data_IF_770029223426
#
_entry.id   IF_770029223426
#
_cell.length_a   1.000
_cell.length_b   1.000
_cell.length_c   1.000
_cell.angle_alpha   90.00
_cell.angle_beta   90.00
_cell.angle_gamma   90.00
#
_symmetry.space_group_name_H-M   'P 1'
#
loop_
_entity.id
_entity.type
_entity.pdbx_description
1 polymer ?
#
# COMPACT_ATOMS: atom_id res chain seq x y z
N UNK A 1 18.38 -19.06 -11.77
CA UNK A 1 16.99 -18.22 -12.25
C UNK A 1 15.90 -19.08 -11.72
N UNK A 2 15.25 -20.28 -11.87
CA UNK A 2 14.07 -20.88 -11.77
C UNK A 2 13.67 -20.68 -10.05
N UNK A 3 14.99 -20.71 -9.18
CA UNK A 3 14.96 -21.07 -7.46
C UNK A 3 14.57 -19.16 -7.52
N UNK A 4 15.02 -18.17 -7.96
CA UNK A 4 15.11 -17.03 -7.73
C UNK A 4 13.23 -16.20 -7.79
N UNK A 5 12.86 -16.98 -9.24
CA UNK A 5 11.18 -16.71 -9.79
C UNK A 5 10.15 -17.45 -8.77
N UNK A 6 10.55 -18.57 -8.44
CA UNK A 6 9.89 -19.04 -7.21
C UNK A 6 10.07 -18.19 -6.05
N UNK A 7 11.16 -18.30 -5.63
CA UNK A 7 11.22 -17.25 -4.60
C UNK A 7 10.68 -16.00 -4.47
N UNK A 8 10.63 -14.82 -5.74
CA UNK A 8 9.72 -14.16 -5.56
C UNK A 8 7.96 -13.78 -5.70
N UNK A 9 7.21 -15.19 -6.20
CA UNK A 9 6.06 -15.38 -5.94
C UNK A 9 5.68 -16.03 -4.72
N UNK A 10 6.12 -16.40 -3.82
CA UNK A 10 6.06 -16.82 -2.75
C UNK A 10 5.97 -15.56 -1.67
N UNK A 11 7.16 -14.72 -1.99
CA UNK A 11 7.23 -13.30 -1.30
C UNK A 11 6.01 -12.77 -1.56
N UNK A 12 5.70 -12.82 -3.07
CA UNK A 12 4.57 -11.98 -3.09
C UNK A 12 3.35 -12.52 -2.99
N UNK A 13 2.86 -13.98 -2.53
CA UNK A 13 1.61 -13.92 -1.69
C UNK A 13 1.72 -13.60 -0.24
N UNK A 14 2.73 -13.49 -0.16
CA UNK A 14 2.64 -13.14 1.55
C UNK A 14 2.72 -11.56 1.71
N UNK A 15 3.72 -10.90 1.05
CA UNK A 15 3.63 -9.32 0.99
C UNK A 15 2.57 -8.54 -0.22
N UNK A 16 2.27 -8.93 -1.17
CA UNK A 16 1.57 -8.20 -2.21
C UNK A 16 2.56 -8.10 -3.07
N UNK A 17 2.11 -7.98 -4.43
CA UNK A 17 3.49 -7.57 -5.42
C UNK A 17 3.13 -5.88 -5.41
N UNK A 18 2.28 -5.67 -5.29
CA UNK A 18 2.18 -3.94 -5.21
C UNK A 18 1.22 -3.83 -3.73
N UNK A 19 1.74 -2.58 -3.06
CA UNK A 19 0.77 -1.80 -1.90
C UNK A 19 -1.16 -1.97 -2.56
N UNK A 20 -1.41 -2.63 -1.17
CA UNK A 20 -3.18 -3.03 -0.87
C UNK A 20 -2.90 -4.73 -2.21
N UNK A 21 -2.06 -4.68 -2.50
CA UNK A 21 -2.60 -6.35 -3.42
C UNK A 21 -2.86 -7.17 -2.31
N UNK A 22 -3.81 -8.17 -2.48
CA UNK A 22 -4.06 -9.43 -1.81
C UNK A 22 -2.98 -10.40 -1.34
N UNK A 23 -2.54 -10.10 0.14
CA UNK A 23 -1.47 -10.96 0.39
C UNK A 23 -1.98 -11.79 1.53
N UNK A 24 -1.03 -12.57 2.48
CA UNK A 24 -1.85 -13.08 3.96
C UNK A 24 -0.99 -11.79 4.48
N UNK A 25 -0.26 -10.77 4.22
CA UNK A 25 0.04 -9.62 4.92
C UNK A 25 -1.52 -8.45 5.34
N UNK A 26 -2.02 -8.15 3.72
CA UNK A 26 -3.29 -7.72 4.13
C UNK A 26 -4.38 -7.88 4.57
N UNK A 27 -4.65 -9.67 4.74
CA UNK A 27 -5.65 -10.10 5.04
C UNK A 27 -5.20 -10.29 6.84
N UNK A 28 -4.24 -10.53 7.45
CA UNK A 28 -3.70 -10.88 8.47
C UNK A 28 -3.36 -9.58 9.52
N UNK A 29 -3.35 -8.53 9.05
CA UNK A 29 -2.79 -7.07 9.64
C UNK A 29 -3.34 -5.79 9.87
N UNK A 30 -4.90 -6.29 9.16
CA UNK A 30 -5.92 -5.14 9.30
C UNK A 30 -5.98 -4.84 10.83
N UNK A 31 -6.86 -3.74 10.97
CA UNK A 31 -7.81 -3.43 12.14
C UNK A 31 -8.43 -4.92 12.82
N UNK A 32 -8.36 -5.04 14.00
CA UNK A 32 -8.52 -6.49 14.69
C UNK A 32 -8.12 -7.62 14.77
N UNK A 33 -6.85 -7.54 13.41
CA UNK A 33 -6.00 -8.90 13.56
C UNK A 33 -4.97 -9.11 14.65
N UNK A 34 -4.87 -10.22 15.19
CA UNK A 34 -3.99 -10.24 15.84
C UNK A 34 -2.14 -10.76 15.34
N UNK A 35 -2.33 -9.74 14.52
CA UNK A 35 -0.80 -9.74 13.89
C UNK A 35 0.50 -9.61 14.32
N UNK A 36 0.94 -8.96 16.03
CA UNK A 36 2.33 -8.96 15.98
C UNK A 36 2.90 -9.70 16.39
N UNK A 37 2.56 -10.71 16.48
CA UNK A 37 3.71 -12.23 16.08
C UNK A 37 4.28 -12.53 14.83
N UNK A 38 3.54 -12.51 13.78
CA UNK A 38 3.50 -13.06 12.73
C UNK A 38 4.37 -11.75 11.74
N UNK A 39 4.37 -10.44 12.01
CA UNK A 39 4.52 -9.69 11.29
C UNK A 39 6.44 -9.49 12.09
N UNK A 40 6.33 -9.47 13.33
CA UNK A 40 7.71 -9.72 14.17
C UNK A 40 8.70 -10.76 13.50
N UNK A 41 8.04 -12.00 13.49
CA UNK A 41 8.70 -13.07 12.84
C UNK A 41 8.91 -13.05 11.51
N UNK A 42 8.62 -12.45 10.70
CA UNK A 42 8.39 -12.24 9.19
C UNK A 42 9.56 -11.14 9.23
N UNK A 43 9.72 -9.90 10.03
CA UNK A 43 10.65 -9.28 9.63
C UNK A 43 11.80 -9.57 9.98
N UNK A 44 12.25 -10.29 11.13
CA UNK A 44 13.91 -11.58 11.65
C UNK A 44 14.04 -12.01 10.60
N UNK A 45 12.91 -12.84 10.18
CA UNK A 45 13.09 -13.81 9.16
C UNK A 45 13.95 -13.16 7.99
N UNK A 46 13.19 -12.06 7.05
CA UNK A 46 13.60 -11.25 5.86
C UNK A 46 14.82 -10.75 6.63
N UNK A 47 15.38 -10.30 7.37
CA UNK A 47 16.36 -9.32 7.65
C UNK A 47 17.54 -10.13 7.69
N UNK A 48 17.02 -11.16 8.73
CA UNK A 48 18.70 -12.32 8.71
C UNK A 48 18.74 -13.29 7.19
N UNK A 49 17.82 -13.46 6.09
CA UNK A 49 18.00 -14.27 4.95
C UNK A 49 18.53 -12.57 4.38
N UNK A 50 18.10 -11.28 4.31
CA UNK A 50 19.00 -10.43 3.66
C UNK A 50 21.06 -10.66 3.89
N UNK A 51 21.01 -10.51 5.54
CA UNK A 51 22.65 -10.91 5.98
C UNK A 51 23.22 -12.16 5.23
N UNK A 52 22.58 -13.43 5.20
CA UNK A 52 23.47 -14.58 4.91
C UNK A 52 23.23 -14.52 3.34
N UNK A 53 22.46 -13.21 2.05
CA UNK A 53 22.44 -13.21 1.00
C UNK A 53 23.89 -13.17 0.47
N UNK A 54 24.04 -13.71 -0.96
CA UNK A 54 25.38 -13.40 -2.02
C UNK A 54 25.55 -11.90 -1.72
N UNK A 55 26.32 -10.77 -1.38
CA UNK A 55 26.77 -9.72 -1.57
C UNK A 55 26.38 -9.27 -3.18
N UNK A 56 25.71 -8.52 -3.20
CA UNK A 56 25.91 -8.09 -4.65
C UNK A 56 24.56 -8.53 -5.46
N UNK A 57 24.13 -9.81 -5.11
CA UNK A 57 23.48 -10.61 -5.91
C UNK A 57 21.71 -10.45 -6.20
N UNK A 58 21.65 -10.61 -6.67
CA UNK A 58 19.54 -10.60 -7.41
C UNK A 58 18.79 -11.05 -5.86
N UNK A 59 19.23 -12.55 -5.19
CA UNK A 59 19.15 -12.66 -3.60
C UNK A 59 18.76 -11.74 -2.94
N UNK A 60 19.98 -10.64 -2.67
CA UNK A 60 19.84 -10.30 -1.84
C UNK A 60 19.20 -8.68 -1.71
N UNK A 61 19.05 -8.45 -3.17
CA UNK A 61 17.87 -7.59 -3.19
C UNK A 61 16.22 -7.93 -3.39
N UNK A 62 16.01 -9.22 -3.51
CA UNK A 62 14.99 -9.56 -3.24
C UNK A 62 14.81 -9.37 -2.11
N UNK A 63 15.42 -10.43 -1.30
CA UNK A 63 15.48 -9.96 0.20
C UNK A 63 15.36 -8.55 1.00
N UNK A 64 16.03 -7.55 0.53
CA UNK A 64 16.23 -6.29 1.34
C UNK A 64 14.40 -5.86 0.22
N UNK A 65 13.96 -5.66 -1.13
CA UNK A 65 12.60 -5.56 -1.60
C UNK A 65 11.49 -5.90 -0.31
N UNK A 66 11.80 -7.09 -0.38
CA UNK A 66 10.88 -7.79 0.90
C UNK A 66 10.45 -7.40 2.10
N UNK A 67 12.00 -7.45 2.91
CA UNK A 67 11.90 -6.46 4.24
C UNK A 67 11.89 -5.17 4.21
N UNK A 68 11.61 -4.55 3.57
CA UNK A 68 11.38 -3.21 3.37
C UNK A 68 9.90 -3.03 3.27
N UNK A 69 9.22 -3.82 2.50
CA UNK A 69 7.75 -3.57 2.25
C UNK A 69 7.19 -4.22 3.59
N UNK A 70 8.03 -5.15 4.17
CA UNK A 70 7.27 -5.81 5.42
C UNK A 70 7.26 -4.74 6.96
N UNK A 71 8.06 -3.97 6.73
CA UNK A 71 8.83 -3.45 7.67
C UNK A 71 8.13 -2.08 8.24
N UNK A 72 7.71 -2.23 9.76
CA UNK A 72 6.49 -1.31 10.59
C UNK A 72 6.68 -1.57 12.33
N UNK A 73 7.63 -2.59 12.51
CA UNK A 73 8.07 -2.46 13.84
C UNK A 73 9.44 -1.35 14.00
N UNK A 74 9.67 -0.68 15.59
CA UNK A 74 10.51 0.35 15.87
C UNK A 74 11.71 -0.15 14.96
N UNK A 75 12.21 -1.12 15.69
CA UNK A 75 13.67 -1.89 15.45
C UNK A 75 13.39 -2.31 13.50
N UNK A 76 12.60 -2.43 13.15
CA UNK A 76 12.55 -2.47 11.61
C UNK A 76 12.69 -1.14 10.62
N UNK A 77 11.91 -0.02 11.27
CA UNK A 77 12.05 0.94 10.91
C UNK A 77 13.35 1.92 11.10
N UNK A 78 14.33 1.55 12.15
CA UNK A 78 15.20 2.08 12.26
C UNK A 78 16.15 1.54 11.54
N UNK A 79 16.29 0.03 11.25
CA UNK A 79 17.01 -0.37 9.95
C UNK A 79 17.00 0.04 9.13
N UNK A 80 15.77 0.15 8.55
CA UNK A 80 15.25 0.90 7.23
C UNK A 80 16.34 2.32 7.22
N UNK A 81 16.11 3.13 8.13
CA UNK A 81 16.66 4.54 8.35
C UNK A 81 18.29 4.83 8.39
N UNK A 82 18.54 3.60 9.10
CA UNK A 82 19.98 3.60 8.95
C UNK A 82 21.09 2.72 7.76
N UNK A 83 20.20 2.94 6.87
CA UNK A 83 20.23 2.07 6.13
C UNK A 83 20.23 2.95 4.73
N UNK A 84 18.96 4.04 4.62
CA UNK A 84 18.96 5.04 4.06
C UNK A 84 20.02 6.24 4.12
N UNK A 85 20.27 6.32 5.49
CA UNK A 85 21.57 7.85 5.85
C UNK A 85 22.74 7.05 5.91
N UNK A 86 22.94 5.42 5.54
CA UNK A 86 24.36 4.90 5.79
C UNK A 86 24.77 4.82 6.85
N UNK A 87 24.18 5.03 8.01
CA UNK A 87 24.51 4.86 9.15
C UNK A 87 24.70 3.09 9.86
N UNK A 88 23.70 2.41 9.05
CA UNK A 88 23.70 0.88 8.72
C UNK A 88 24.35 0.24 7.25
N UNK A 89 25.10 -0.38 7.09
CA UNK A 89 25.23 -0.97 6.43
C UNK A 89 25.74 -2.68 5.82
N UNK A 90 24.82 -3.20 4.84
CA UNK A 90 24.72 -4.60 4.86
C UNK A 90 26.13 -4.84 3.60
N UNK A 91 27.22 -5.85 3.69
CA UNK A 91 28.09 -5.79 2.30
C UNK A 91 26.83 -6.07 0.90
N UNK A 92 27.40 -5.45 0.43
CA UNK A 92 27.29 -5.64 -1.33
C UNK A 92 25.30 -4.86 -1.25
N UNK A 93 24.94 -4.61 -0.63
CA UNK A 93 23.72 -3.76 -0.79
C UNK A 93 23.76 -2.89 -1.23
N UNK A 94 23.22 -1.99 -2.42
CA UNK A 94 23.53 -0.56 -2.60
C UNK A 94 22.02 -0.34 -2.89
N UNK A 95 22.03 0.67 -2.36
CA UNK A 95 20.31 1.20 -2.40
C UNK A 95 20.23 2.69 -3.56
N UNK A 96 20.05 1.92 -4.56
CA UNK A 96 19.52 2.76 -6.03
C UNK A 96 18.55 3.34 -5.54
N UNK A 97 18.18 4.37 -6.24
CA UNK A 97 17.35 5.83 -6.42
C UNK A 97 15.51 5.03 -5.74
N UNK A 98 15.47 3.91 -6.42
CA UNK A 98 14.34 3.50 -6.88
C UNK A 98 14.26 2.95 -5.09
N UNK A 99 14.91 2.32 -4.68
CA UNK A 99 15.04 1.59 -3.07
C UNK A 99 14.76 2.48 -2.34
N UNK A 100 15.59 3.62 -2.25
CA UNK A 100 15.73 4.71 -1.64
C UNK A 100 14.63 5.27 -1.11
N UNK A 101 13.56 5.75 -2.17
CA UNK A 101 11.93 5.78 -2.49
C UNK A 101 11.19 5.13 -2.29
N UNK A 102 11.39 3.69 -2.28
CA UNK A 102 10.61 2.59 -1.27
C UNK A 102 10.89 3.12 -0.02
N UNK A 103 12.20 3.11 0.83
CA UNK A 103 12.46 3.09 2.10
C UNK A 103 11.44 4.21 2.42
N UNK A 104 12.04 5.93 2.10
CA UNK A 104 11.42 6.92 2.14
C UNK A 104 9.89 6.55 2.41
N UNK A 105 9.69 5.85 1.60
CA UNK A 105 7.86 6.14 1.18
C UNK A 105 7.36 4.60 2.67
N UNK A 106 7.85 3.65 3.13
CA UNK A 106 7.52 2.81 3.99
C UNK A 106 7.95 3.44 5.75
N UNK A 107 9.00 4.08 5.56
CA UNK A 107 8.84 5.09 7.05
C UNK A 107 8.43 6.05 7.18
N UNK A 108 7.25 7.02 5.62
CA UNK A 108 6.57 7.75 6.16
C UNK A 108 5.22 6.91 6.41
N UNK A 109 4.64 5.89 5.58
CA UNK A 109 3.90 5.08 6.15
C UNK A 109 3.42 4.90 7.42
N UNK A 110 4.46 4.65 8.45
CA UNK A 110 4.33 4.37 9.47
C UNK A 110 4.85 5.31 11.00
N UNK A 111 5.02 6.90 10.00
CA UNK A 111 5.11 8.28 10.55
C UNK A 111 6.73 8.08 11.59
N UNK A 112 7.55 7.10 10.83
CA UNK A 112 8.77 6.78 11.63
C UNK A 112 9.59 8.40 11.87
N UNK A 113 10.18 8.44 13.21
CA UNK A 113 10.94 9.62 13.37
C UNK A 113 11.72 9.95 12.18
N UNK A 114 11.53 11.40 12.04
CA UNK A 114 12.36 11.82 10.35
C UNK A 114 12.01 11.76 9.30
N UNK A 115 10.70 10.78 9.23
CA UNK A 115 10.07 10.56 7.95
C UNK A 115 10.14 11.60 6.88
N UNK A 116 9.45 13.26 7.18
CA UNK A 116 8.93 14.27 6.51
C UNK A 116 10.17 14.53 5.93
N UNK A 117 11.36 14.69 6.80
CA UNK A 117 12.76 15.18 6.98
C UNK A 117 13.62 14.61 5.83
N UNK A 118 13.25 13.14 6.02
CA UNK A 118 13.98 12.15 5.02
C UNK A 118 13.53 12.61 3.92
N UNK A 119 12.21 12.29 3.24
CA UNK A 119 11.25 12.57 1.88
C UNK A 119 11.66 14.07 1.68
N UNK A 120 11.93 15.07 2.10
CA UNK A 120 12.32 16.22 1.77
C UNK A 120 13.78 16.40 1.08
N UNK A 121 14.61 15.46 1.76
CA UNK A 121 16.01 15.30 1.68
C UNK A 121 15.72 14.38 0.20
N UNK A 122 15.23 13.59 -0.02
CA UNK A 122 15.36 12.80 -0.80
C UNK A 122 14.66 13.48 -2.17
N UNK A 123 13.60 13.93 -2.40
CA UNK A 123 13.43 15.05 -3.03
C UNK A 123 14.05 16.14 -3.19
N UNK A 124 14.66 16.66 -2.42
CA UNK A 124 16.11 17.52 -3.18
C UNK A 124 17.34 16.59 -4.09
N UNK A 125 17.43 15.45 -3.17
CA UNK A 125 18.47 14.46 -3.99
C UNK A 125 18.00 14.11 -5.91
N UNK A 126 16.91 13.49 -5.42
CA UNK A 126 16.11 13.14 -6.81
C UNK A 126 14.82 14.68 -7.12
N UNK A 127 15.22 14.99 -8.54
CA UNK A 127 14.59 15.51 -9.62
C UNK A 127 14.30 15.24 -10.63
N UNK A 128 13.98 13.70 -10.56
CA UNK A 128 13.21 13.06 -12.11
C UNK A 128 11.94 13.28 -11.74
N UNK A 129 11.12 13.07 -12.80
CA UNK A 129 9.76 12.93 -13.10
C UNK A 129 9.03 12.01 -12.33
N UNK A 130 9.99 10.68 -12.11
CA UNK A 130 9.70 9.33 -10.86
C UNK A 130 9.66 10.08 -9.91
N UNK A 131 10.01 10.59 -9.14
CA UNK A 131 10.52 10.99 -8.17
C UNK A 131 9.55 12.28 -7.55
N UNK A 132 8.97 12.91 -8.66
CA UNK A 132 7.77 13.49 -7.61
C UNK A 132 6.48 13.02 -7.12
N UNK A 133 6.23 11.67 -8.51
CA UNK A 133 5.35 10.35 -7.79
C UNK A 133 5.30 9.78 -6.60
N UNK A 134 6.63 9.59 -6.47
CA UNK A 134 7.00 8.92 -4.77
C UNK A 134 7.24 9.70 -3.85
N UNK A 135 7.23 11.07 -4.10
CA UNK A 135 7.43 12.26 -3.20
C UNK A 135 5.81 12.12 -2.41
N UNK A 136 4.95 12.37 -3.71
CA UNK A 136 3.81 12.35 -3.41
C UNK A 136 3.36 10.73 -2.51
N UNK A 137 3.49 9.68 -3.16
CA UNK A 137 3.21 8.27 -2.58
C UNK A 137 3.98 8.74 -1.16
N UNK A 138 5.31 8.94 -0.74
CA UNK A 138 5.64 9.12 0.77
C UNK A 138 4.87 10.04 1.24
N UNK A 139 4.22 11.02 0.81
CA UNK A 139 3.51 11.84 1.82
C UNK A 139 1.89 11.61 2.07
N UNK A 140 1.26 10.77 1.17
CA UNK A 140 0.36 10.33 1.36
C UNK A 140 0.04 9.42 2.07
N UNK A 141 1.24 8.46 1.91
CA UNK A 141 1.42 6.75 2.49
C UNK A 141 0.63 7.44 4.21
N UNK A 142 1.06 8.81 4.63
CA UNK A 142 1.12 9.18 6.70
C UNK A 142 -0.30 8.42 6.49
N UNK A 143 -0.21 7.80 8.23
CA UNK A 143 -1.54 7.47 8.89
C UNK A 143 -1.94 8.43 9.37
N UNK A 144 -1.77 9.77 9.21
CA UNK A 144 -2.65 10.99 9.62
C UNK A 144 -3.62 11.72 8.69
N UNK A 145 -4.75 12.07 9.08
CA UNK A 145 -5.52 12.45 8.04
C UNK A 145 -5.13 13.64 6.96
N UNK A 146 -4.66 14.66 8.26
CA UNK A 146 -4.44 15.81 7.78
C UNK A 146 -3.55 15.87 6.47
N UNK A 147 -2.53 14.74 6.24
CA UNK A 147 -1.71 14.09 4.31
C UNK A 147 -2.26 13.99 3.79
N UNK A 148 -3.68 13.12 4.35
CA UNK A 148 -4.72 12.69 3.67
C UNK A 148 -5.36 13.38 2.48
N UNK A 149 -6.22 14.39 3.41
CA UNK A 149 -6.97 15.77 2.92
C UNK A 149 -7.16 16.48 1.67
N UNK A 150 -5.54 16.90 1.76
CA UNK A 150 -5.41 17.58 0.69
C UNK A 150 -5.47 16.71 -0.83
N UNK A 151 -4.94 15.79 -0.87
CA UNK A 151 -4.62 14.47 -1.55
C UNK A 151 -6.43 13.94 -2.34
N UNK A 152 -7.03 13.83 -1.02
CA UNK A 152 -8.67 13.57 -1.15
C UNK A 152 -8.70 14.04 -1.98
N UNK A 153 -8.67 15.81 -1.83
CA UNK A 153 -9.59 16.78 -2.33
C UNK A 153 -9.12 17.01 -4.17
N UNK A 154 -7.38 17.07 -4.21
CA UNK A 154 -7.16 16.86 -5.21
C UNK A 154 -7.72 15.80 -6.57
N UNK A 155 -8.14 14.77 -6.01
CA UNK A 155 -8.43 13.56 -6.48
C UNK A 155 -10.05 13.76 -6.50
N UNK A 156 -10.88 14.13 -5.55
CA UNK A 156 -12.26 14.31 -6.09
C UNK A 156 -13.02 16.21 -6.57
N UNK A 157 -12.24 16.94 -6.67
CA UNK A 157 -12.39 17.74 -7.60
C UNK A 157 -10.78 17.67 -8.67
N UNK A 158 -11.95 18.93 -9.54
CA UNK A 158 -11.06 18.58 -11.28
C UNK A 158 -9.91 18.91 -11.64
N UNK A 159 -9.04 18.20 -11.64
CA UNK A 159 -7.60 17.85 -12.36
C UNK A 159 -6.82 18.96 -12.33
N UNK A 160 -6.56 19.45 -10.50
CA UNK A 160 -5.31 20.06 -10.20
C UNK A 160 -3.91 19.85 -10.34
N UNK A 161 -3.82 18.29 -11.01
CA UNK A 161 -2.72 17.43 -10.91
C UNK A 161 -2.74 16.43 -12.16
N UNK A 162 -2.08 15.62 -12.58
CA UNK A 162 -1.87 15.32 -14.05
C UNK A 162 -2.16 13.60 -13.47
N UNK A 163 -3.23 12.93 -14.46
CA UNK A 163 -4.15 11.82 -14.06
C UNK A 163 -2.47 10.69 -13.15
N UNK A 164 -1.72 10.36 -13.67
CA UNK A 164 -0.65 9.62 -13.45
C UNK A 164 -0.49 10.13 -11.58
N UNK A 165 -0.23 11.41 -11.00
CA UNK A 165 -0.26 12.06 -10.36
C UNK A 165 -1.39 11.46 -9.36
N UNK A 166 -2.53 11.54 -9.71
CA UNK A 166 -4.47 11.14 -9.13
C UNK A 166 -4.12 9.57 -8.60
N UNK A 167 -3.17 8.76 -9.92
CA UNK A 167 -3.73 7.24 -9.54
C UNK A 167 -2.29 6.70 -9.22
N UNK A 168 -1.43 7.84 -8.51
CA UNK A 168 -0.33 7.36 -7.39
C UNK A 168 -0.75 7.88 -5.97
N UNK A 169 -1.11 8.87 -5.65
CA UNK A 169 -2.48 9.18 -4.83
C UNK A 169 -3.06 8.39 -4.48
N UNK A 170 -4.33 7.99 -5.35
CA UNK A 170 -5.23 6.91 -4.81
C UNK A 170 -5.04 5.83 -4.50
N UNK A 171 -3.71 4.93 -5.20
CA UNK A 171 -2.89 3.56 -4.61
C UNK A 171 -2.61 3.67 -3.19
N UNK A 172 -1.94 4.85 -3.06
CA UNK A 172 -1.64 5.11 -1.74
C UNK A 172 -2.49 5.58 -0.52
N UNK A 173 -3.24 6.39 -0.85
CA UNK A 173 -4.25 6.71 0.34
C UNK A 173 -4.59 5.90 1.84
N UNK A 174 -4.71 4.90 0.95
CA UNK A 174 -5.40 4.00 2.40
C UNK A 174 -4.82 2.74 2.40
N UNK A 175 -3.46 2.67 2.66
CA UNK A 175 -3.14 1.01 2.67
C UNK A 175 -3.51 0.25 3.86
N UNK A 176 -3.39 -1.17 3.88
CA UNK A 176 -4.72 -1.91 4.29
C UNK A 176 -4.47 -1.95 6.30
N UNK A 177 -3.69 -1.09 6.74
CA UNK A 177 -3.41 -1.22 8.17
C UNK A 177 -4.00 0.05 8.55
N UNK A 178 -4.08 0.71 7.47
CA UNK A 178 -5.15 2.28 7.47
C UNK A 178 -6.66 1.99 7.98
N UNK A 179 -6.98 1.01 7.94
CA UNK A 179 -8.60 0.74 7.70
C UNK A 179 -9.39 1.90 8.45
N UNK A 180 -8.99 2.57 9.14
CA UNK A 180 -9.89 3.67 10.31
C UNK A 180 -9.97 4.68 8.92
N UNK A 181 -9.19 4.92 8.86
CA UNK A 181 -8.10 6.08 8.11
C UNK A 181 -9.43 6.03 6.91
N UNK A 182 -9.68 4.68 6.24
CA UNK A 182 -10.33 4.24 4.79
C UNK A 182 -11.99 4.42 5.13
N UNK A 183 -12.00 3.95 6.43
CA UNK A 183 -13.82 4.47 6.59
C UNK A 183 -13.69 5.53 7.15
N UNK A 184 -13.25 6.40 7.45
CA UNK A 184 -13.77 7.96 7.50
C UNK A 184 -13.88 8.45 6.18
N UNK A 185 -13.12 8.12 4.89
CA UNK A 185 -13.37 8.35 3.71
C UNK A 185 -14.92 7.65 2.88
N UNK A 186 -15.30 6.96 3.81
CA UNK A 186 -16.84 5.95 3.34
C UNK A 186 -18.11 6.71 2.55
N UNK A 187 -18.69 7.55 3.81
CA UNK A 187 -19.43 8.32 2.96
C UNK A 187 -19.46 9.16 2.08
N UNK A 188 -18.32 9.70 1.66
CA UNK A 188 -17.96 10.41 0.23
C UNK A 188 -17.59 9.10 -0.87
N UNK A 189 -17.45 8.09 -0.55
CA UNK A 189 -16.75 7.28 -1.95
C UNK A 189 -18.23 7.29 -3.05
N UNK A 190 -19.35 6.97 -2.45
CA UNK A 190 -20.89 6.76 -3.06
C UNK A 190 -21.30 7.68 -3.83
N UNK A 191 -21.04 8.92 -3.38
CA UNK A 191 -21.42 10.43 -3.52
C UNK A 191 -20.45 10.52 -5.01
N UNK A 192 -19.24 10.30 -4.55
CA UNK A 192 -18.12 10.91 -5.35
C UNK A 192 -18.06 10.62 -6.60
N UNK A 193 -18.39 8.91 -6.59
CA UNK A 193 -17.95 7.98 -7.68
C UNK A 193 -19.25 8.32 -8.98
N UNK A 194 -20.75 8.58 -7.80
CA UNK A 194 -21.95 8.90 -8.99
C UNK A 194 -21.52 10.44 -9.60
N UNK A 195 -20.38 11.36 -9.07
CA UNK A 195 -20.76 12.39 -9.54
C UNK A 195 -19.44 12.49 -10.76
N UNK A 196 -18.49 11.85 -10.04
CA UNK A 196 -17.42 11.32 -11.38
C UNK A 196 -17.67 10.45 -12.68
N UNK A 197 -18.46 9.88 -12.01
CA UNK A 197 -19.10 9.33 -13.62
C UNK A 197 -19.72 9.87 -14.68
N UNK A 198 -20.05 10.87 -14.19
CA UNK A 198 -20.67 12.12 -15.59
C UNK A 198 -19.35 12.98 -15.99
N UNK A 199 -18.86 13.27 -15.31
CA UNK A 199 -17.60 14.35 -16.05
C UNK A 199 -16.32 13.71 -16.23
N UNK A 200 -15.60 12.37 -15.67
CA UNK A 200 -14.68 12.00 -15.70
C UNK A 200 -14.23 10.40 -16.69
N UNK A 201 -13.17 10.56 -17.28
CA UNK A 201 -12.72 9.37 -18.34
C UNK A 201 -12.65 8.36 -17.56
N UNK A 202 -12.95 7.17 -18.70
CA UNK A 202 -12.55 5.40 -17.95
C UNK A 202 -11.69 5.50 -17.21
N UNK A 203 -10.54 5.82 -17.75
CA UNK A 203 -9.14 5.67 -16.87
C UNK A 203 -9.13 6.20 -15.25
N UNK A 204 -9.95 7.52 -15.11
CA UNK A 204 -9.82 7.69 -13.54
C UNK A 204 -10.97 7.07 -12.87
N UNK A 205 -11.97 6.72 -14.27
CA UNK A 205 -12.94 5.71 -13.11
C UNK A 205 -12.35 4.33 -12.62
N UNK A 206 -12.08 3.69 -13.01
CA UNK A 206 -11.15 2.92 -12.96
C UNK A 206 -10.22 2.33 -11.89
N UNK A 207 -9.30 3.56 -11.99
CA UNK A 207 -8.34 3.73 -10.82
C UNK A 207 -9.02 4.25 -9.76
N UNK A 208 -10.27 5.16 -9.74
CA UNK A 208 -10.72 5.82 -8.61
C UNK A 208 -11.66 4.35 -7.68
N UNK A 209 -12.34 3.75 -8.82
CA UNK A 209 -13.00 2.40 -8.20
C UNK A 209 -12.50 1.68 -7.35
N UNK A 210 -11.28 1.13 -8.09
CA UNK A 210 -10.33 -0.04 -7.98
C UNK A 210 -9.39 0.36 -6.60
N UNK A 211 -9.21 1.73 -6.45
CA UNK A 211 -7.84 1.67 -5.28
C UNK A 211 -8.87 2.30 -3.95
N UNK A 212 -10.29 3.54 -4.52
CA UNK A 212 -10.57 3.99 -3.18
C UNK A 212 -11.95 2.94 -2.94
N UNK A 213 -12.12 1.87 -3.23
CA UNK A 213 -13.66 1.15 -3.06
C UNK A 213 -13.54 0.95 -1.66
N UNK A 214 -14.83 1.02 -0.91
CA UNK A 214 -15.09 0.81 0.35
C UNK A 214 -15.05 -0.41 1.33
N UNK A 215 -13.79 -0.94 1.05
CA UNK A 215 -13.80 -2.42 1.68
C UNK A 215 -12.33 -2.32 2.70
N UNK A 216 -12.48 -3.08 3.79
CA UNK A 216 -11.79 -3.18 4.90
C UNK A 216 -12.15 -4.40 5.96
N UNK A 217 -12.40 -5.25 5.18
CA UNK A 217 -12.53 -6.71 5.77
C UNK A 217 -13.87 -6.59 6.54
N UNK A 218 -15.06 -6.32 6.90
CA UNK A 218 -15.56 -5.87 7.19
C UNK A 218 -16.99 -6.29 6.87
N UNK A 219 -18.48 -7.55 7.43
CA UNK A 219 -19.59 -8.08 6.63
C UNK A 219 -20.28 -6.56 6.15
N UNK A 220 -20.08 -5.27 6.94
CA UNK A 220 -20.87 -4.48 6.46
C UNK A 220 -20.71 -3.79 5.06
N UNK A 221 -19.40 -3.58 4.67
CA UNK A 221 -18.80 -3.20 3.58
C UNK A 221 -19.23 -4.24 2.57
N UNK A 222 -19.34 -5.13 2.12
CA UNK A 222 -19.77 -6.27 1.34
C UNK A 222 -21.32 -6.06 0.93
N UNK A 223 -21.85 -5.64 2.55
CA UNK A 223 -23.77 -5.78 1.86
C UNK A 223 -23.51 -3.93 1.49
N UNK A 224 -22.98 -2.81 1.97
CA UNK A 224 -22.73 -1.63 1.56
C UNK A 224 -22.31 -1.63 0.06
N UNK A 225 -21.33 -2.21 -0.28
CA UNK A 225 -21.32 -2.31 -2.02
C UNK A 225 -22.41 -2.92 -2.81
N UNK A 226 -22.95 -3.83 -2.47
CA UNK A 226 -23.72 -4.89 -3.41
C UNK A 226 -25.12 -3.95 -2.86
N UNK A 227 -25.30 -2.99 -2.07
CA UNK A 227 -26.86 -1.97 -2.70
C UNK A 227 -26.42 -1.26 -2.75
N UNK A 228 -24.84 -0.59 -3.01
CA UNK A 228 -24.65 0.46 -4.26
C UNK A 228 -24.96 -0.45 -5.45
N UNK A 229 -23.97 -1.16 -5.86
CA UNK A 229 -24.14 -1.81 -7.41
C UNK A 229 -25.34 -1.87 -7.66
N UNK A 230 -26.80 -2.53 -6.75
CA UNK A 230 -27.86 -2.54 -6.90
C UNK A 230 -28.81 -1.54 -7.18
N UNK A 231 -28.81 0.00 -6.67
CA UNK A 231 -29.21 0.97 -6.70
C UNK A 231 -28.62 1.96 -7.90
N UNK A 232 -27.63 1.47 -8.69
CA UNK A 232 -27.01 1.99 -9.86
C UNK A 232 -26.36 1.34 -11.00
N UNK A 233 -27.63 0.87 -11.53
CA UNK A 233 -27.57 -0.17 -12.71
C UNK A 233 -26.60 0.28 -13.89
N UNK A 234 -26.73 1.76 -13.87
CA UNK A 234 -26.19 2.81 -14.74
C UNK A 234 -24.87 3.18 -14.51
N UNK A 235 -24.28 2.44 -13.76
CA UNK A 235 -22.93 2.85 -13.36
C UNK A 235 -21.94 2.47 -14.54
N UNK A 236 -20.78 3.11 -14.88
CA UNK A 236 -19.63 2.42 -16.34
C UNK A 236 -19.43 1.10 -15.71
N UNK A 237 -19.33 0.14 -17.01
CA UNK A 237 -18.86 -1.09 -16.71
C UNK A 237 -17.25 -0.88 -15.77
N UNK A 238 -16.32 -0.68 -15.82
CA UNK A 238 -15.13 -0.40 -15.38
C UNK A 238 -15.40 -0.37 -13.85
N UNK A 239 -15.74 0.95 -13.58
CA UNK A 239 -15.96 1.06 -11.68
C UNK A 239 -16.76 -0.09 -10.95
N UNK A 240 -17.95 -0.48 -12.12
CA UNK A 240 -19.08 -1.77 -11.55
C UNK A 240 -18.04 -2.64 -11.15
N UNK A 241 -17.26 -3.30 -12.08
CA UNK A 241 -16.62 -4.61 -12.35
C UNK A 241 -15.04 -4.48 -10.51
N UNK A 242 -15.00 -2.72 -11.14
CA UNK A 242 -13.84 -2.56 -9.48
C UNK A 242 -14.36 -2.99 -8.13
N UNK A 243 -16.18 -2.76 -8.26
CA UNK A 243 -16.74 -2.98 -6.96
C UNK A 243 -17.40 -4.02 -6.58
N UNK A 244 -17.47 -5.13 -8.06
CA UNK A 244 -17.53 -6.50 -7.65
C UNK A 244 -16.15 -7.16 -7.09
N UNK A 245 -15.72 -6.94 -7.72
CA UNK A 245 -14.10 -7.42 -6.71
C UNK A 245 -13.68 -6.99 -5.35
N UNK A 246 -14.28 -5.38 -5.73
CA UNK A 246 -13.51 -5.54 -3.76
C UNK A 246 -14.54 -5.95 -2.65
N UNK A 247 -15.79 -6.16 -3.26
CA UNK A 247 -16.76 -6.90 -2.47
C UNK A 247 -16.11 -8.49 -1.93
N UNK A 248 -15.84 -9.26 -3.48
CA UNK A 248 -15.28 -10.79 -3.42
C UNK A 248 -13.72 -11.10 -2.30
N UNK A 249 -13.11 -9.99 -2.57
CA UNK A 249 -11.74 -9.32 -1.79
C UNK A 249 -12.20 -9.56 -0.30
N UNK A 250 -13.15 -8.70 -0.15
CA UNK A 250 -13.35 -8.40 1.34
C UNK A 250 -13.94 -10.01 1.63
N UNK A 251 -15.04 -10.22 1.17
CA UNK A 251 -15.96 -11.81 1.60
C UNK A 251 -14.61 -12.62 1.90
N UNK A 252 -13.61 -12.75 0.68
CA UNK A 252 -12.02 -13.70 1.11
C UNK A 252 -11.46 -13.28 2.20
N UNK A 253 -11.49 -12.13 2.55
CA UNK A 253 -10.40 -11.45 3.64
C UNK A 253 -11.19 -12.02 5.19
N UNK A 254 -12.67 -11.59 4.96
CA UNK A 254 -13.54 -11.81 6.15
C UNK A 254 -13.15 -14.00 6.56
N UNK A 255 -13.22 -14.51 5.51
CA UNK A 255 -13.25 -15.72 5.57
C UNK A 255 -11.36 -16.24 6.24
N UNK A 256 -10.30 -15.59 5.72
CA UNK A 256 -9.27 -15.84 6.15
C UNK A 256 -9.14 -16.13 7.42
N UNK A 257 -9.74 -14.81 7.96
CA UNK A 257 -9.56 -14.35 9.08
C UNK A 257 -10.32 -15.37 9.98
N UNK A 258 -11.50 -15.76 9.81
CA UNK A 258 -11.99 -16.51 10.58
C UNK A 258 -11.55 -17.70 10.42
N UNK A 259 -10.81 -18.44 9.89
CA UNK A 259 -9.89 -19.59 9.65
C UNK A 259 -8.66 -19.29 10.19
N UNK A 260 -7.93 -18.59 10.45
CA UNK A 260 -6.57 -17.98 10.89
C UNK A 260 -6.87 -18.03 12.45
N UNK A 261 -8.30 -17.50 12.74
CA UNK A 261 -8.98 -17.27 14.70
C UNK A 261 -9.21 -18.46 15.01
N UNK A 262 -9.48 -20.05 13.83
CA UNK A 262 -9.97 -21.19 14.22
C UNK A 262 -8.41 -21.98 14.32
N UNK A 263 -7.63 -21.59 14.46
CA UNK A 263 -5.71 -22.32 13.85
C UNK A 263 -6.23 -23.19 12.82
N UNK A 264 -6.86 -22.75 11.44
CA UNK A 264 -6.82 -23.68 10.49
C UNK A 264 -5.51 -22.69 9.57
#
# INVERSE_FOLDING_TARGET
>A
ERVAETRQKVLESVYGSRLNSPSALAYLTGEGAEAPPFVARLETLLWSQLEKAAPGGDGQRAWFDAFARVARSPAALEKLAGLLSGALSVPGLELHQDRRWDVVAQLNRFAAPGARERAAEEAARDKSRRAQTQAIRAEVLRPDWEAKQPWLRKVLENGSIQLADQKAAMRSLFPFEQAALRRRFFPEFYPALKRLSKDRGNEFLDAFAEDMAPATCRAEDSAAIEKFLKGNPQLPAAPRKALRVARQENDRCLKIRRLAADGK
#
